data_IF_460986943464
#
_entry.id   IF_460986943464
#
_cell.length_a   1.000
_cell.length_b   1.000
_cell.length_c   1.000
_cell.angle_alpha   90.00
_cell.angle_beta   90.00
_cell.angle_gamma   90.00
#
_symmetry.space_group_name_H-M   'P 1'
#
loop_
_entity.id
_entity.type
_entity.pdbx_description
1 polymer ?
#
# COMPACT_ATOMS: atom_id res chain seq x y z
N UNK A 1 -37.33 20.29 8.20
CA UNK A 1 -36.59 20.15 9.47
C UNK A 1 -35.13 19.48 9.31
N UNK A 2 -33.76 20.07 9.05
CA UNK A 2 -32.63 19.28 8.84
C UNK A 2 -32.57 18.39 9.95
N UNK A 3 -31.50 17.44 8.54
CA UNK A 3 -31.10 16.45 9.50
C UNK A 3 -29.26 16.48 10.00
N UNK A 4 -29.36 16.68 11.36
CA UNK A 4 -27.95 16.75 11.63
C UNK A 4 -27.74 15.17 11.93
N UNK A 5 -27.11 14.61 11.11
CA UNK A 5 -26.28 13.41 11.62
C UNK A 5 -24.73 13.90 11.67
N UNK A 6 -24.67 14.14 13.87
CA UNK A 6 -23.97 13.93 13.72
C UNK A 6 -23.32 12.55 14.21
N UNK A 7 -22.80 12.06 13.29
CA UNK A 7 -21.68 10.78 13.32
C UNK A 7 -20.44 11.20 14.24
N UNK A 8 -19.62 10.45 14.95
CA UNK A 8 -18.70 10.68 15.60
C UNK A 8 -17.49 10.04 14.31
N UNK A 9 -16.48 10.54 14.11
CA UNK A 9 -15.47 10.88 13.32
C UNK A 9 -14.62 9.22 13.33
N UNK A 10 -14.63 8.82 12.99
CA UNK A 10 -14.53 6.65 12.98
C UNK A 10 -12.69 7.57 12.68
N UNK A 11 -11.50 7.65 13.88
CA UNK A 11 -10.49 7.58 13.69
C UNK A 11 -9.57 6.36 12.64
N UNK A 12 -9.51 6.46 11.28
CA UNK A 12 -9.09 5.20 10.45
C UNK A 12 -7.21 5.63 10.39
N UNK A 13 -7.54 4.41 10.48
CA UNK A 13 -5.78 4.06 10.45
C UNK A 13 -5.23 3.42 9.19
N UNK A 14 -4.04 3.78 8.50
CA UNK A 14 -3.74 3.21 7.03
C UNK A 14 -2.23 3.49 6.99
N UNK A 15 -1.60 3.81 5.88
CA UNK A 15 -0.53 3.36 5.55
C UNK A 15 -0.27 4.50 4.39
N UNK A 16 1.09 5.44 4.56
CA UNK A 16 1.20 6.44 3.33
C UNK A 16 2.80 5.85 3.21
N UNK A 17 2.97 6.23 1.97
CA UNK A 17 4.66 5.89 1.36
C UNK A 17 5.10 7.65 0.83
N UNK A 18 6.04 7.87 1.26
CA UNK A 18 6.88 9.09 0.24
C UNK A 18 8.03 8.82 -0.03
N UNK A 19 8.91 10.27 -0.52
CA UNK A 19 10.04 10.11 -0.95
C UNK A 19 10.90 9.79 0.23
N UNK A 20 12.43 9.21 -0.14
CA UNK A 20 13.47 9.06 0.85
C UNK A 20 13.47 10.26 1.92
N UNK A 21 13.21 10.99 2.04
CA UNK A 21 13.22 12.78 2.47
C UNK A 21 12.02 12.50 3.35
N UNK A 22 10.95 11.87 3.32
CA UNK A 22 9.90 12.27 3.63
C UNK A 22 8.75 13.69 3.79
N UNK A 23 8.99 13.68 2.22
CA UNK A 23 7.90 14.06 0.91
C UNK A 23 7.12 13.51 0.41
N UNK A 24 5.98 13.80 -0.30
CA UNK A 24 4.90 13.59 -0.81
C UNK A 24 4.06 14.59 -1.37
N UNK A 25 4.56 14.64 -3.24
CA UNK A 25 4.05 16.00 -4.17
C UNK A 25 4.98 17.11 -3.50
N UNK A 26 6.19 17.07 -3.08
CA UNK A 26 7.11 17.79 -2.26
C UNK A 26 6.41 19.05 -1.12
N UNK A 27 5.50 18.25 -0.62
CA UNK A 27 5.04 18.94 0.65
C UNK A 27 5.85 17.87 1.91
N UNK A 28 6.87 18.49 2.75
CA UNK A 28 7.28 18.11 4.40
C UNK A 28 7.01 17.12 5.05
N UNK A 29 6.70 15.78 5.55
CA UNK A 29 6.02 15.09 6.43
C UNK A 29 7.32 14.98 7.51
N UNK A 30 6.65 14.63 8.78
CA UNK A 30 7.51 14.68 9.70
C UNK A 30 6.68 13.85 10.84
N UNK A 31 7.57 12.43 11.41
CA UNK A 31 6.65 11.63 12.17
C UNK A 31 6.54 12.18 13.20
N UNK A 32 5.18 11.66 13.94
CA UNK A 32 4.71 12.55 15.49
C UNK A 32 3.64 13.69 14.90
N UNK A 33 3.77 14.43 13.31
CA UNK A 33 3.18 15.18 13.22
C UNK A 33 1.71 15.69 13.07
N UNK A 34 0.92 16.11 12.90
CA UNK A 34 -0.21 16.49 12.31
C UNK A 34 -0.32 17.27 11.18
N UNK A 35 -1.17 17.07 10.07
CA UNK A 35 -1.80 18.07 9.24
C UNK A 35 -3.29 18.68 8.71
N UNK A 36 -3.69 19.01 8.43
CA UNK A 36 -4.58 20.09 8.33
C UNK A 36 -4.51 20.55 6.50
N UNK A 37 -5.78 20.49 5.90
CA UNK A 37 -6.20 20.45 4.76
C UNK A 37 -7.36 21.56 4.73
N UNK A 38 -7.45 22.99 4.15
CA UNK A 38 -8.69 23.77 4.62
C UNK A 38 -9.47 23.52 2.98
N UNK A 39 -9.26 23.12 1.92
CA UNK A 39 -9.78 22.78 0.99
C UNK A 39 -10.73 21.60 1.08
N UNK A 40 -11.54 21.68 -0.26
CA UNK A 40 -12.80 20.95 -0.34
C UNK A 40 -11.54 19.45 -0.79
N UNK A 41 -12.06 18.42 -0.24
CA UNK A 41 -11.35 17.10 -0.62
C UNK A 41 -11.64 16.40 -1.94
N UNK A 42 -10.88 16.06 -2.66
CA UNK A 42 -11.48 15.48 -3.95
C UNK A 42 -10.53 14.40 -3.91
N UNK A 43 -11.32 12.77 -4.45
CA UNK A 43 -10.54 11.71 -4.48
C UNK A 43 -9.52 11.73 -5.66
N UNK A 44 -7.92 12.10 -5.36
CA UNK A 44 -7.14 11.18 -5.81
C UNK A 44 -6.25 13.42 -6.66
N UNK A 45 -7.40 14.31 -6.49
CA UNK A 45 -6.99 15.44 -6.44
C UNK A 45 -6.61 16.01 -5.06
N UNK A 46 -7.03 16.85 -4.63
CA UNK A 46 -7.07 17.62 -3.16
C UNK A 46 -6.93 16.69 -1.34
N UNK A 47 -6.29 16.61 -1.26
CA UNK A 47 -6.06 16.30 0.53
C UNK A 47 -5.03 15.38 0.81
N UNK A 48 -4.77 15.10 2.00
CA UNK A 48 -4.09 14.16 2.22
C UNK A 48 -4.26 12.23 1.43
N UNK A 49 -3.87 11.78 0.79
CA UNK A 49 -3.87 10.41 0.36
C UNK A 49 -3.03 9.38 1.08
N UNK A 50 -3.73 8.16 1.92
CA UNK A 50 -3.07 6.94 2.52
C UNK A 50 -4.05 6.27 1.54
N UNK A 51 -3.49 5.10 1.79
CA UNK A 51 -4.36 3.57 2.10
C UNK A 51 -4.66 2.62 3.10
N UNK A 52 -5.74 2.24 3.37
CA UNK A 52 -5.86 0.56 4.45
C UNK A 52 -5.09 0.27 4.34
N UNK A 53 -4.75 -0.57 3.20
CA UNK A 53 -3.59 -1.75 2.65
C UNK A 53 -2.58 -0.90 2.35
N UNK A 54 -1.63 -1.78 2.49
CA UNK A 54 -0.16 -1.55 2.02
C UNK A 54 0.24 -1.52 0.89
N UNK A 55 -0.06 -2.54 0.44
CA UNK A 55 0.13 -3.72 -1.18
C UNK A 55 -0.90 -2.26 -2.49
N UNK A 56 -1.83 -1.40 -1.47
CA UNK A 56 -2.60 -0.54 -2.48
C UNK A 56 -1.33 0.89 -2.74
N UNK A 57 -0.51 1.22 -1.81
CA UNK A 57 0.19 2.53 -1.67
C UNK A 57 1.30 1.76 -2.83
N UNK A 58 1.64 0.72 -3.35
CA UNK A 58 3.00 0.25 -4.08
C UNK A 58 2.33 0.42 -5.12
N UNK A 59 1.36 0.85 -5.39
CA UNK A 59 0.23 1.39 -7.13
C UNK A 59 0.98 2.39 -7.34
N UNK A 60 1.16 3.35 -6.60
CA UNK A 60 1.59 4.83 -6.28
C UNK A 60 2.56 5.47 -6.10
N UNK A 61 3.64 4.51 -5.47
CA UNK A 61 5.10 4.75 -5.30
C UNK A 61 5.51 3.81 -5.47
N UNK A 62 6.97 3.41 -6.25
CA UNK A 62 7.63 2.06 -6.86
C UNK A 62 8.30 1.26 -5.24
N UNK A 63 7.70 0.22 -5.20
CA UNK A 63 8.05 -0.07 -4.11
C UNK A 63 9.52 -0.44 -3.64
N UNK A 64 10.69 0.18 -3.72
CA UNK A 64 11.72 0.41 -3.89
C UNK A 64 12.44 1.24 -1.95
N UNK A 65 13.49 -0.01 -1.62
CA UNK A 65 13.66 0.36 -0.33
C UNK A 65 14.23 1.81 0.57
N UNK A 66 14.56 2.69 -0.50
CA UNK A 66 14.66 3.50 0.05
C UNK A 66 13.27 4.80 0.59
N UNK A 67 12.24 4.03 -0.12
CA UNK A 67 10.81 5.12 0.13
C UNK A 67 10.80 5.15 2.31
N UNK A 68 10.03 5.91 2.70
CA UNK A 68 10.00 6.17 3.31
C UNK A 68 8.07 5.36 3.97
N UNK A 69 8.01 5.15 5.32
CA UNK A 69 6.63 4.19 4.43
C UNK A 69 6.30 4.88 6.38
N UNK A 70 4.97 4.99 6.30
CA UNK A 70 4.58 5.13 7.71
C UNK A 70 2.73 4.97 7.98
N UNK A 71 2.70 4.33 9.45
CA UNK A 71 1.13 4.44 9.51
C UNK A 71 0.99 5.66 9.68
N UNK A 72 -0.43 5.80 9.56
CA UNK A 72 -1.14 7.09 9.67
C UNK A 72 -2.56 6.80 10.16
N UNK A 73 -3.12 7.88 11.22
CA UNK A 73 -4.22 7.96 11.54
C UNK A 73 -5.25 9.49 10.74
N UNK A 74 -6.30 9.21 10.21
CA UNK A 74 -7.41 10.21 10.37
C UNK A 74 -8.03 10.79 11.18
N UNK A 75 -8.13 11.98 11.52
CA UNK A 75 -8.45 12.66 12.83
C UNK A 75 -9.81 13.47 11.96
N UNK A 76 -10.20 13.74 11.00
CA UNK A 76 -11.29 14.17 10.18
C UNK A 76 -11.99 13.90 9.25
N UNK A 77 -12.74 14.53 8.32
CA UNK A 77 -13.24 13.58 7.27
C UNK A 77 -12.62 13.13 6.07
N UNK A 78 -13.45 12.38 5.76
CA UNK A 78 -12.32 10.94 4.93
C UNK A 78 -13.52 10.83 4.01
N UNK A 79 -12.95 10.75 2.65
CA UNK A 79 -13.61 10.25 1.17
C UNK A 79 -13.28 9.02 0.70
N UNK A 80 -13.98 7.95 0.29
CA UNK A 80 -13.01 6.59 -0.47
C UNK A 80 -13.82 6.42 -1.79
N UNK A 81 -13.09 5.78 -2.62
CA UNK A 81 -13.76 4.91 -3.86
C UNK A 81 -13.99 3.30 -3.81
N UNK A 82 -14.48 3.01 -4.57
CA UNK A 82 -14.78 1.15 -4.59
C UNK A 82 -13.72 0.68 -5.50
N UNK A 83 -12.41 1.18 -6.07
CA UNK A 83 -11.43 0.88 -6.88
C UNK A 83 -10.30 -0.06 -5.99
N UNK A 84 -9.96 1.13 -4.90
CA UNK A 84 -8.97 0.45 -4.00
C UNK A 84 -8.94 0.80 -2.41
N UNK A 85 -8.17 0.32 -1.74
CA UNK A 85 -7.82 1.02 -0.14
C UNK A 85 -8.10 2.46 -0.16
N UNK A 86 -7.54 3.09 -1.36
CA UNK A 86 -7.32 4.22 -1.03
C UNK A 86 -8.07 5.64 -0.51
N UNK A 87 -7.56 6.64 0.58
CA UNK A 87 -8.51 7.27 1.22
C UNK A 87 -7.93 8.68 1.42
N UNK A 88 -8.83 9.71 1.14
CA UNK A 88 -8.16 11.03 1.24
C UNK A 88 -9.06 11.77 2.75
N UNK A 89 -8.43 12.61 3.25
CA UNK A 89 -8.20 13.19 4.12
C UNK A 89 -7.79 14.84 4.42
N UNK A 90 -9.00 15.20 5.07
CA UNK A 90 -8.58 16.79 5.51
C UNK A 90 -7.51 17.04 6.66
N UNK A 91 -7.79 15.81 7.14
CA UNK A 91 -6.32 15.75 8.88
C UNK A 91 -6.24 14.74 9.22
N UNK A 92 -4.33 14.30 8.96
CA UNK A 92 -3.50 12.84 8.93
C UNK A 92 -2.57 13.32 10.03
N UNK A 93 -2.54 12.21 10.92
CA UNK A 93 -1.63 11.95 11.79
C UNK A 93 -0.48 11.44 11.51
N UNK A 94 1.00 11.42 10.83
CA UNK A 94 1.94 10.56 10.87
C UNK A 94 2.27 9.80 11.95
N UNK A 95 1.71 8.72 12.62
CA UNK A 95 2.08 8.20 13.95
C UNK A 95 3.56 7.26 13.70
N UNK A 96 3.51 7.05 12.98
CA UNK A 96 5.74 6.48 13.28
C UNK A 96 6.09 5.96 11.44
N UNK A 97 7.41 5.42 11.72
CA UNK A 97 7.86 4.77 10.54
C UNK A 97 7.44 3.69 10.66
N UNK A 98 7.33 2.82 9.39
CA UNK A 98 7.44 1.45 9.65
C UNK A 98 8.31 0.81 8.63
N UNK A 99 9.54 0.13 9.22
CA UNK A 99 10.77 -0.25 8.71
C UNK A 99 10.64 -0.98 7.51
N UNK A 100 11.05 -1.31 6.71
CA UNK A 100 11.25 -2.07 5.28
C UNK A 100 11.04 -3.73 6.19
N UNK A 101 11.79 -4.00 6.74
CA UNK A 101 11.58 -5.70 7.21
C UNK A 101 10.12 -6.00 7.97
N UNK A 102 9.48 -4.48 8.28
CA UNK A 102 8.09 -5.19 8.84
C UNK A 102 7.21 -5.37 7.94
N UNK A 103 7.22 -4.65 6.68
CA UNK A 103 5.88 -4.65 5.83
C UNK A 103 6.68 -6.27 4.84
N UNK A 104 7.80 -6.85 4.64
CA UNK A 104 8.36 -7.77 3.66
C UNK A 104 7.74 -9.24 4.90
N UNK A 105 7.15 -8.70 5.72
CA UNK A 105 7.26 -9.91 6.61
C UNK A 105 5.46 -9.99 6.69
N UNK A 106 4.95 -8.97 6.25
CA UNK A 106 3.27 -9.35 5.74
C UNK A 106 3.27 -9.16 4.40
N UNK A 107 4.32 -8.56 3.39
CA UNK A 107 3.75 -9.14 1.98
C UNK A 107 4.04 -10.19 2.10
N UNK A 108 4.90 -10.96 2.66
CA UNK A 108 5.87 -12.46 2.49
C UNK A 108 4.65 -13.71 2.66
N UNK A 109 3.71 -13.15 3.67
CA UNK A 109 2.37 -13.89 4.24
C UNK A 109 1.14 -13.75 3.31
N UNK A 110 0.85 -12.52 2.70
CA UNK A 110 -0.68 -12.17 1.69
C UNK A 110 -0.96 -13.85 0.95
N UNK A 111 -2.29 -13.81 0.84
CA UNK A 111 -3.24 -15.44 0.45
C UNK A 111 -3.47 -14.73 -0.83
N UNK A 112 -2.98 -13.67 -1.68
CA UNK A 112 -3.32 -13.22 -3.13
C UNK A 112 -1.92 -12.05 -3.45
N UNK A 113 -0.96 -12.95 -4.16
CA UNK A 113 0.24 -12.14 -5.28
C UNK A 113 -0.42 -12.07 -6.15
N UNK A 114 -0.81 -11.07 -6.99
CA UNK A 114 -1.59 -10.62 -8.29
C UNK A 114 -0.17 -10.10 -8.60
N UNK A 115 0.92 -10.67 -9.03
CA UNK A 115 1.66 -10.05 -10.22
C UNK A 115 1.15 -9.20 -12.17
N UNK A 116 1.32 -8.65 -12.10
CA UNK A 116 1.63 -8.09 -13.85
C UNK A 116 2.14 -9.34 -14.55
N UNK A 117 1.87 -8.93 -16.05
CA UNK A 117 2.47 -9.62 -17.46
C UNK A 117 4.18 -10.60 -16.94
N UNK A 118 4.71 -9.58 -16.50
CA UNK A 118 6.32 -10.09 -16.05
C UNK A 118 6.52 -9.96 -14.66
N UNK A 119 6.67 -11.24 -14.28
CA UNK A 119 6.76 -10.77 -12.72
C UNK A 119 8.63 -11.85 -12.45
N UNK A 120 9.34 -11.20 -12.13
CA UNK A 120 11.01 -11.20 -11.93
C UNK A 120 11.14 -11.15 -10.47
N UNK A 121 11.27 -12.29 -10.01
CA UNK A 121 11.47 -12.17 -7.89
C UNK A 121 12.63 -12.43 -8.24
N UNK A 122 13.01 -11.93 -6.78
CA UNK A 122 14.45 -12.85 -6.63
C UNK A 122 14.91 -13.83 -6.71
N UNK A 123 16.06 -14.30 -5.37
CA UNK A 123 16.49 -16.12 -5.39
C UNK A 123 15.15 -16.96 -4.42
N UNK A 124 14.46 -15.97 -3.68
CA UNK A 124 13.45 -16.46 -2.79
C UNK A 124 11.93 -15.87 -3.25
N UNK A 125 11.45 -17.16 -3.77
CA UNK A 125 10.07 -16.53 -4.39
C UNK A 125 8.80 -17.73 -2.80
N UNK A 126 8.34 -16.79 -2.26
CA UNK A 126 7.32 -17.84 -1.29
C UNK A 126 6.29 -16.73 -1.79
N UNK A 127 5.24 -18.02 -2.46
CA UNK A 127 4.05 -17.56 -2.72
C UNK A 127 2.65 -17.75 -1.17
N UNK A 128 2.23 -17.16 -1.09
CA UNK A 128 0.58 -17.35 -0.51
C UNK A 128 0.01 -18.44 -1.40
N UNK A 129 -1.18 -18.58 -0.45
CA UNK A 129 -1.87 -20.03 -1.08
C UNK A 129 -2.26 -20.18 -2.70
N UNK A 130 -2.62 -18.90 -2.93
CA UNK A 130 -2.86 -18.27 -4.49
C UNK A 130 -1.63 -17.76 -5.38
N UNK A 131 -1.04 -18.49 -6.31
CA UNK A 131 -0.22 -17.55 -6.98
C UNK A 131 -0.81 -17.58 -8.49
N UNK A 132 -1.25 -16.19 -8.89
CA UNK A 132 -1.47 -15.95 -10.37
C UNK A 132 -0.49 -15.48 -11.10
N UNK A 133 0.19 -15.93 -12.15
CA UNK A 133 1.09 -15.45 -12.61
C UNK A 133 0.93 -14.58 -14.14
N UNK A 134 1.49 -13.85 -14.71
CA UNK A 134 1.01 -13.36 -15.86
C UNK A 134 1.52 -14.38 -16.96
N UNK A 135 2.17 -14.72 -18.20
CA UNK A 135 2.71 -15.16 -19.45
C UNK A 135 4.19 -16.37 -18.67
N UNK A 136 4.65 -14.92 -18.34
CA UNK A 136 5.96 -15.51 -17.98
C UNK A 136 5.98 -15.46 -16.72
N UNK A 137 6.80 -16.60 -15.74
CA UNK A 137 7.35 -16.74 -14.06
C UNK A 137 8.69 -16.96 -14.36
N UNK A 138 9.49 -16.01 -14.28
CA UNK A 138 11.09 -16.36 -13.74
C UNK A 138 11.09 -16.39 -12.28
N UNK A 139 11.47 -17.69 -11.71
CA UNK A 139 11.91 -17.90 -10.28
C UNK A 139 13.44 -18.32 -10.17
N UNK A 140 13.88 -17.52 -8.64
CA UNK A 140 15.28 -17.67 -8.38
C UNK A 140 14.94 -19.28 -7.94
N UNK A 141 16.16 -19.87 -7.64
CA UNK A 141 16.45 -21.26 -7.04
C UNK A 141 15.08 -22.04 -6.12
N UNK A 142 14.34 -21.35 -5.22
CA UNK A 142 13.58 -21.71 -4.38
C UNK A 142 12.25 -21.09 -4.82
N UNK A 143 11.04 -21.69 -5.44
CA UNK A 143 10.04 -21.29 -5.44
C UNK A 143 9.08 -22.72 -4.34
N UNK A 144 8.62 -22.06 -3.36
CA UNK A 144 7.41 -22.72 -2.71
C UNK A 144 6.32 -21.92 -2.72
N UNK A 145 5.32 -22.89 -3.61
CA UNK A 145 3.95 -22.23 -3.33
C UNK A 145 2.90 -22.98 -2.60
N UNK A 146 1.71 -21.98 -2.58
CA UNK A 146 0.84 -22.33 -1.64
C UNK A 146 -0.12 -23.81 -2.45
N UNK A 147 -1.62 -23.87 -2.23
CA UNK A 147 -2.09 -25.33 -2.23
C UNK A 147 -2.61 -25.03 -4.27
N UNK A 148 -2.55 -23.16 -4.38
CA UNK A 148 -2.54 -23.40 -6.11
C UNK A 148 -1.63 -22.71 -6.58
N UNK A 149 -0.64 -23.19 -7.74
CA UNK A 149 0.11 -22.63 -8.66
C UNK A 149 -0.57 -22.49 -10.46
N UNK A 150 -0.97 -21.28 -11.13
CA UNK A 150 -1.03 -21.32 -11.97
C UNK A 150 -0.15 -20.09 -12.96
N UNK A 151 0.44 -20.96 -13.58
CA UNK A 151 1.63 -20.11 -14.58
C UNK A 151 0.97 -19.92 -15.74
N UNK A 152 1.37 -18.95 -16.37
CA UNK A 152 0.91 -18.45 -18.16
C UNK A 152 2.19 -19.48 -18.71
N UNK A 153 1.93 -19.22 -20.09
CA UNK A 153 2.63 -20.31 -21.30
C UNK A 153 4.06 -20.68 -20.98
N UNK A 154 4.72 -20.26 -19.85
CA UNK A 154 5.88 -20.91 -19.64
C UNK A 154 6.61 -20.26 -17.86
N UNK A 155 6.84 -21.45 -17.55
CA UNK A 155 7.48 -21.68 -16.20
C UNK A 155 9.17 -22.17 -16.30
N UNK A 156 10.24 -21.43 -15.96
CA UNK A 156 11.34 -21.97 -15.40
C UNK A 156 12.10 -21.70 -14.25
N UNK A 157 12.74 -22.73 -13.79
CA UNK A 157 13.55 -22.36 -12.28
C UNK A 157 14.80 -22.22 -13.00
N UNK A 158 16.01 -21.48 -12.23
CA UNK A 158 17.09 -20.97 -12.71
C UNK A 158 18.03 -21.39 -11.55
N UNK A 159 18.96 -22.13 -12.06
CA UNK A 159 20.18 -23.50 -11.28
C UNK A 159 20.45 -22.46 -10.56
#
# INVERSE_FOLDING_TARGET
MIHKHGGRDAKMKGYKVFDNDWKCKGFQYEVGKEYKYAGELKICESGFHFCTKIEDCFRYYPSVSWNKIAEVEALGETKTHTEDSKVVTNWIKIIREIKWDEIKNDIRGGNYIRGGNDISGGNDIWGGNDIWGGNDIWGGNYIRGGNYIRGGNDISGGN
#
